data_IF_470730862298
#
_entry.id   IF_470730862298
#
_cell.length_a   1.000
_cell.length_b   1.000
_cell.length_c   1.000
_cell.angle_alpha   90.00
_cell.angle_beta   90.00
_cell.angle_gamma   90.00
#
_symmetry.space_group_name_H-M   'P 1'
#
loop_
_entity.id
_entity.type
_entity.pdbx_description
1 polymer ?
#
# COMPACT_ATOMS: atom_id res chain seq x y z
N UNK A 1 -2.01 -6.19 18.71
CA UNK A 1 -2.70 -6.11 20.15
C UNK A 1 -2.33 -5.29 20.87
N UNK A 2 -0.97 -4.67 21.53
CA UNK A 2 -0.55 -3.80 22.40
C UNK A 2 -0.75 -2.14 21.69
N UNK A 3 -0.74 -1.68 20.88
CA UNK A 3 -1.35 -0.54 20.29
C UNK A 3 -2.62 -0.39 20.77
N UNK A 4 -3.81 -1.05 20.57
CA UNK A 4 -5.19 -0.55 20.65
C UNK A 4 -5.99 -2.01 21.48
N UNK A 5 -5.29 -1.56 22.91
CA UNK A 5 -6.09 -3.08 23.73
C UNK A 5 -7.67 -3.14 23.97
N UNK A 6 -8.24 -1.43 23.55
CA UNK A 6 -9.31 -1.54 24.30
C UNK A 6 -10.47 -1.78 22.91
N UNK A 7 -9.70 -2.11 21.43
CA UNK A 7 -10.14 -2.92 21.13
C UNK A 7 -9.91 -4.28 20.55
N UNK A 8 -9.17 -5.05 21.24
CA UNK A 8 -8.74 -6.26 21.59
C UNK A 8 -10.20 -7.15 22.03
N UNK A 9 -10.31 -8.50 20.83
CA UNK A 9 -11.21 -9.69 21.72
C UNK A 9 -11.04 -9.98 22.94
N UNK A 10 -11.80 -10.73 23.97
CA UNK A 10 -11.54 -11.37 25.30
C UNK A 10 -10.49 -12.61 24.66
N UNK A 11 -10.72 -13.22 23.77
CA UNK A 11 -9.81 -14.31 23.31
C UNK A 11 -9.46 -13.84 21.85
N UNK A 12 -8.49 -13.34 21.86
CA UNK A 12 -7.26 -13.43 21.21
C UNK A 12 -6.66 -14.38 20.39
N UNK A 13 -6.55 -14.60 19.13
CA UNK A 13 -5.45 -15.95 18.50
C UNK A 13 -4.43 -15.84 18.93
N UNK A 14 -3.10 -16.58 18.90
CA UNK A 14 -2.00 -16.61 18.70
C UNK A 14 -1.71 -15.74 17.85
N UNK A 15 -1.93 -16.25 16.78
CA UNK A 15 -1.35 -15.38 15.65
C UNK A 15 -1.96 -13.61 15.54
N UNK A 16 -2.98 -13.33 16.02
CA UNK A 16 -3.40 -11.91 16.20
C UNK A 16 -2.45 -11.20 16.81
N UNK A 17 -2.16 -11.65 18.27
CA UNK A 17 -1.13 -11.38 18.75
C UNK A 17 0.56 -11.21 18.56
N UNK A 18 0.74 -11.75 17.36
CA UNK A 18 1.79 -11.81 16.97
C UNK A 18 2.12 -11.04 15.51
N UNK A 19 0.92 -10.10 15.18
CA UNK A 19 1.15 -9.17 14.36
C UNK A 19 1.65 -8.24 14.81
N UNK A 20 2.38 -7.42 13.52
CA UNK A 20 3.45 -6.48 14.01
C UNK A 20 2.99 -5.09 12.84
N UNK A 21 3.75 -4.13 12.86
CA UNK A 21 3.15 -2.80 11.99
C UNK A 21 4.16 -3.01 10.74
N UNK A 22 4.95 -4.04 10.48
CA UNK A 22 5.75 -4.91 9.47
C UNK A 22 5.09 -5.36 8.96
N UNK A 23 3.84 -6.62 9.51
CA UNK A 23 3.21 -7.26 8.52
C UNK A 23 2.02 -6.33 8.05
N UNK A 24 1.08 -5.65 8.70
CA UNK A 24 0.44 -4.55 8.02
C UNK A 24 0.77 -3.61 6.71
N UNK A 25 2.21 -3.31 6.94
CA UNK A 25 3.20 -2.59 5.76
C UNK A 25 3.44 -3.60 4.26
N UNK A 26 3.58 -4.73 4.62
CA UNK A 26 3.70 -6.06 3.50
C UNK A 26 2.33 -6.60 3.22
N UNK A 27 1.46 -6.38 3.75
CA UNK A 27 -0.23 -7.42 3.08
C UNK A 27 0.41 -8.56 3.67
N UNK A 28 1.04 -8.93 4.91
CA UNK A 28 1.37 -10.17 5.31
C UNK A 28 0.86 -10.90 7.42
N UNK A 29 -0.52 -10.05 7.46
CA UNK A 29 -0.88 -10.19 8.46
C UNK A 29 -1.63 -11.45 8.90
N UNK A 30 -1.65 -12.23 8.07
CA UNK A 30 -1.90 -13.88 8.35
C UNK A 30 -3.20 -14.47 8.26
N UNK A 31 -4.28 -13.09 7.63
CA UNK A 31 -5.61 -13.10 6.99
C UNK A 31 -5.85 -13.55 5.52
N UNK A 32 -6.75 -14.53 5.57
CA UNK A 32 -6.75 -14.61 4.35
C UNK A 32 -7.83 -14.52 3.52
N UNK A 33 -8.76 -13.73 3.64
CA UNK A 33 -9.63 -12.39 3.15
C UNK A 33 -9.45 -11.29 3.23
N UNK A 34 -9.71 -9.96 2.22
CA UNK A 34 -9.49 -8.62 2.63
C UNK A 34 -10.86 -8.49 3.10
N UNK A 35 -11.13 -8.21 4.24
CA UNK A 35 -12.78 -7.57 4.98
C UNK A 35 -13.11 -5.98 4.59
N UNK A 36 -12.37 -5.68 3.51
CA UNK A 36 -11.83 -4.48 3.63
C UNK A 36 -13.84 -4.00 3.35
N UNK A 37 -14.61 -4.46 2.47
CA UNK A 37 -15.46 -4.01 2.11
C UNK A 37 -17.22 -4.69 3.07
N UNK A 38 -16.62 -5.39 3.78
CA UNK A 38 -17.71 -5.93 4.85
C UNK A 38 -17.70 -4.88 6.21
N UNK A 39 -16.42 -4.12 6.33
CA UNK A 39 -15.92 -3.10 6.96
C UNK A 39 -17.00 -1.44 6.84
N UNK A 40 -17.18 -2.12 5.89
CA UNK A 40 -17.97 -0.38 5.70
C UNK A 40 -19.67 -0.35 5.67
N UNK A 41 -20.32 -1.77 6.31
CA UNK A 41 -21.59 -1.98 6.42
C UNK A 41 -21.46 -1.63 8.10
N UNK A 42 -19.87 -2.13 8.81
CA UNK A 42 -19.89 -1.91 10.29
C UNK A 42 -20.44 -0.44 10.95
N UNK A 43 -21.40 -0.08 11.29
CA UNK A 43 -21.44 1.35 11.85
C UNK A 43 -21.50 1.36 13.57
N UNK A 44 -21.75 0.06 14.04
CA UNK A 44 -21.84 0.62 15.47
C UNK A 44 -20.64 0.10 16.39
N UNK A 45 -19.27 -0.27 16.05
CA UNK A 45 -17.98 -0.19 16.45
C UNK A 45 -17.08 -0.45 15.91
N UNK A 46 -15.68 -0.30 16.19
CA UNK A 46 -14.80 0.42 15.87
C UNK A 46 -14.25 -0.81 14.50
N UNK A 47 -14.08 -0.42 13.70
CA UNK A 47 -13.19 -1.13 12.28
C UNK A 47 -12.10 -1.80 12.16
N UNK A 48 -11.41 -0.51 14.01
CA UNK A 48 -10.08 -1.73 14.20
C UNK A 48 -9.92 -2.91 15.20
N UNK A 49 -11.51 -2.67 15.54
CA UNK A 49 -11.92 -4.05 16.25
C UNK A 49 -12.18 -4.74 15.50
N UNK A 50 -13.23 -4.75 14.13
CA UNK A 50 -13.19 -5.18 13.21
C UNK A 50 -12.60 -6.25 12.79
N UNK A 51 -11.28 -5.43 12.58
CA UNK A 51 -10.20 -5.75 11.92
C UNK A 51 -9.60 -7.32 12.40
N UNK A 52 -9.34 -6.26 13.85
CA UNK A 52 -8.88 -7.90 14.73
C UNK A 52 -9.75 -9.08 15.02
N UNK A 53 -11.21 -9.07 15.12
CA UNK A 53 -11.82 -10.03 14.99
C UNK A 53 -11.91 -10.96 13.90
N UNK A 54 -11.61 -10.29 12.80
CA UNK A 54 -11.72 -11.23 11.16
C UNK A 54 -10.47 -12.32 11.86
N UNK A 55 -10.94 -13.22 11.12
CA UNK A 55 -9.62 -14.50 11.18
C UNK A 55 -8.25 -14.71 10.86
N UNK A 56 -7.55 -14.48 11.61
CA UNK A 56 -6.16 -15.07 11.18
C UNK A 56 -6.09 -16.28 11.07
N UNK A 57 -6.41 -16.69 10.20
CA UNK A 57 -5.84 -18.46 9.79
C UNK A 57 -4.20 -18.57 9.75
N UNK A 58 -3.44 -17.98 9.00
CA UNK A 58 -1.90 -17.97 9.03
C UNK A 58 -0.99 -17.50 9.77
N UNK A 59 0.05 -18.22 9.77
CA UNK A 59 1.31 -17.40 10.78
C UNK A 59 1.48 -15.66 9.81
N UNK A 60 1.60 -14.80 10.77
CA UNK A 60 1.78 -13.37 10.50
C UNK A 60 3.33 -13.76 9.97
N UNK A 61 3.47 -12.95 8.75
CA UNK A 61 4.38 -12.78 7.63
C UNK A 61 4.93 -13.92 6.65
N UNK A 62 3.65 -15.56 6.44
CA UNK A 62 3.57 -16.17 5.88
C UNK A 62 2.83 -16.54 4.74
N UNK A 63 1.77 -15.21 4.48
CA UNK A 63 0.71 -15.47 3.75
C UNK A 63 0.99 -13.72 3.25
N UNK A 64 0.93 -13.42 2.14
CA UNK A 64 0.57 -12.45 1.32
C UNK A 64 -0.79 -12.27 1.05
N UNK A 65 -1.65 -11.48 1.51
CA UNK A 65 -3.03 -11.03 1.64
C UNK A 65 -3.10 -9.57 1.44
N UNK A 66 -3.56 -8.90 0.35
CA UNK A 66 -3.43 -7.77 0.15
C UNK A 66 -4.97 -7.13 0.86
N UNK A 67 -4.71 -6.43 2.02
CA UNK A 67 -5.98 -5.94 2.79
C UNK A 67 -5.59 -4.66 3.52
N UNK A 68 -6.56 -3.76 2.72
CA UNK A 68 -7.27 -2.52 2.73
C UNK A 68 -7.41 -1.80 3.91
N UNK A 69 -7.93 -2.78 4.91
CA UNK A 69 -8.40 -2.28 6.21
C UNK A 69 -7.42 -2.61 7.29
N UNK A 70 -6.47 -3.60 6.72
CA UNK A 70 -4.55 -3.39 7.35
C UNK A 70 -4.15 -1.94 7.05
N UNK A 71 -4.30 -1.53 6.27
CA UNK A 71 -3.61 -0.18 5.93
C UNK A 71 -4.73 1.05 6.97
N UNK A 72 -5.28 0.85 7.06
CA UNK A 72 -6.47 1.69 7.72
C UNK A 72 -6.20 1.77 9.12
N UNK A 73 -5.41 0.10 9.50
CA UNK A 73 -5.02 0.50 11.11
C UNK A 73 -3.98 0.91 11.00
N UNK A 74 -2.56 1.16 10.24
CA UNK A 74 -1.49 2.14 10.35
C UNK A 74 -2.11 3.21 10.04
N UNK A 75 -3.08 3.91 9.59
CA UNK A 75 -3.53 5.76 9.76
C UNK A 75 -3.98 5.58 10.95
N UNK A 76 -4.47 4.54 11.77
CA UNK A 76 -5.14 4.83 13.37
C UNK A 76 -4.09 4.68 14.37
N UNK A 77 -2.99 4.00 13.83
CA UNK A 77 -1.97 3.95 14.96
C UNK A 77 -1.13 5.24 14.61
N UNK A 78 -0.82 6.27 13.54
CA UNK A 78 -0.49 7.54 13.00
C UNK A 78 -1.18 8.24 13.78
N UNK A 79 -2.37 8.49 14.14
CA UNK A 79 -3.67 9.11 14.49
C UNK A 79 -3.42 8.79 16.14
N UNK A 80 -3.33 7.56 16.52
CA UNK A 80 -3.08 7.47 18.06
C UNK A 80 -1.94 8.29 18.80
N UNK A 81 -0.72 7.87 17.89
CA UNK A 81 0.40 8.09 18.14
C UNK A 81 1.01 9.37 18.57
N UNK A 82 0.35 10.47 17.33
CA UNK A 82 0.39 11.90 17.24
C UNK A 82 -0.35 12.66 18.20
N UNK A 83 -2.16 12.37 17.53
CA UNK A 83 -2.78 12.78 18.27
C UNK A 83 -3.33 13.35 16.79
N UNK A 84 -2.78 13.37 15.91
CA UNK A 84 -3.32 14.27 14.85
C UNK A 84 -3.83 13.06 13.12
N UNK A 85 -4.81 13.82 13.04
CA UNK A 85 -5.45 13.16 11.93
C UNK A 85 -4.56 12.38 10.92
N UNK A 86 -4.49 11.74 9.87
CA UNK A 86 -2.94 11.15 9.31
C UNK A 86 -3.25 11.93 7.90
N UNK A 87 -4.12 12.44 7.72
CA UNK A 87 -3.70 14.03 6.68
C UNK A 87 -3.30 15.32 7.28
N UNK A 88 -3.85 15.75 8.38
CA UNK A 88 -3.12 16.66 9.18
C UNK A 88 -1.14 16.55 9.24
N UNK A 89 -1.35 15.21 10.09
CA UNK A 89 0.32 14.86 10.68
C UNK A 89 1.13 14.81 9.24
N UNK A 90 0.50 14.41 8.04
CA UNK A 90 1.44 14.40 6.72
C UNK A 90 1.46 15.81 5.94
N UNK A 91 0.58 16.72 6.33
CA UNK A 91 0.77 18.00 5.82
C UNK A 91 1.54 18.52 5.77
N UNK A 92 2.37 19.10 6.89
CA UNK A 92 4.03 19.92 6.97
C UNK A 92 4.51 18.98 6.33
N UNK A 93 4.56 17.61 6.65
CA UNK A 93 6.04 16.40 6.64
C UNK A 93 5.79 16.22 5.47
N UNK A 94 4.83 15.90 4.26
CA UNK A 94 4.66 15.36 2.97
C UNK A 94 4.74 16.27 2.10
N UNK A 95 2.88 16.51 2.09
CA UNK A 95 2.28 17.56 0.98
C UNK A 95 2.83 18.89 0.88
N UNK A 96 3.18 19.51 1.97
CA UNK A 96 3.70 21.11 2.21
C UNK A 96 5.23 20.99 1.02
N UNK A 97 6.52 20.03 1.65
CA UNK A 97 7.41 20.24 0.98
C UNK A 97 6.95 19.85 -0.51
N UNK A 98 6.19 18.81 -0.83
CA UNK A 98 6.27 18.31 -2.25
C UNK A 98 5.31 19.80 -2.82
N UNK A 99 4.86 20.76 -2.34
CA UNK A 99 4.57 21.97 -3.33
C UNK A 99 2.03 21.55 -3.16
N UNK A 100 1.94 20.57 -2.81
CA UNK A 100 0.66 19.54 -2.66
C UNK A 100 -0.25 20.74 -1.53
N UNK A 101 -1.28 21.30 -1.81
CA UNK A 101 -1.99 22.27 -1.16
C UNK A 101 -3.53 21.54 -1.24
N UNK A 102 -4.13 21.03 -1.74
CA UNK A 102 -5.71 20.51 -1.82
C UNK A 102 -5.64 19.31 -1.75
N UNK A 103 -5.31 18.62 -0.80
CA UNK A 103 -5.52 17.21 -0.15
C UNK A 103 -6.77 16.92 1.14
N UNK A 104 -7.32 15.86 0.04
CA UNK A 104 -8.51 15.42 1.01
C UNK A 104 -8.53 13.85 0.94
N UNK A 105 -8.59 13.61 2.79
CA UNK A 105 -8.83 12.33 2.38
C UNK A 105 -9.72 11.68 3.15
N UNK A 106 -10.69 10.57 2.66
CA UNK A 106 -12.16 10.17 3.23
C UNK A 106 -11.69 9.49 5.34
N UNK A 107 -12.71 9.54 5.82
CA UNK A 107 -12.71 9.10 7.42
C UNK A 107 -13.68 8.55 7.12
N UNK A 108 -13.43 7.18 8.42
CA UNK A 108 -14.29 6.33 9.03
C UNK A 108 -15.41 6.98 9.80
N UNK A 109 -16.51 6.35 10.09
CA UNK A 109 -17.81 7.03 11.14
C UNK A 109 -16.41 7.01 12.47
N UNK A 110 -15.37 6.79 12.83
CA UNK A 110 -14.69 6.96 13.77
C UNK A 110 -13.71 8.40 13.91
N UNK A 111 -13.95 8.90 12.54
CA UNK A 111 -13.16 10.28 12.51
C UNK A 111 -11.30 9.98 12.18
N UNK A 112 -11.34 8.73 11.98
CA UNK A 112 -10.10 8.14 11.43
C UNK A 112 -10.07 8.10 9.83
N UNK A 113 -8.69 8.96 8.98
CA UNK A 113 -8.49 8.46 7.60
C UNK A 113 -8.29 7.28 7.41
N UNK A 114 -8.93 7.03 6.26
CA UNK A 114 -8.85 5.51 5.65
C UNK A 114 -7.94 4.85 5.35
N UNK A 115 -6.51 5.75 5.07
CA UNK A 115 -4.98 5.20 4.82
C UNK A 115 -5.41 4.40 3.51
N UNK A 116 -5.79 3.27 3.55
CA UNK A 116 -5.87 2.13 2.23
C UNK A 116 -6.61 2.81 1.13
N UNK A 117 -7.72 3.58 1.26
CA UNK A 117 -8.05 4.39 -0.01
C UNK A 117 -8.72 5.66 0.07
N UNK A 118 -9.16 6.68 -1.00
CA UNK A 118 -10.17 7.81 -0.40
C UNK A 118 -8.69 8.83 -0.28
N UNK A 119 -7.67 8.92 -0.52
CA UNK A 119 -7.22 9.99 -1.02
C UNK A 119 -7.65 10.62 -2.54
N UNK A 120 -7.58 11.75 -2.43
CA UNK A 120 -7.40 12.56 -3.72
C UNK A 120 -6.76 13.62 -4.01
N UNK A 121 -5.91 13.79 -4.70
CA UNK A 121 -4.71 14.03 -5.49
C UNK A 121 -5.31 14.46 -7.02
N UNK A 122 -4.47 15.78 -7.25
CA UNK A 122 -4.42 15.89 -8.47
C UNK A 122 -3.13 14.83 -8.92
N UNK A 123 -3.42 14.54 -10.87
CA UNK A 123 -2.52 14.02 -11.38
C UNK A 123 -1.16 14.55 -11.06
N UNK A 124 -1.01 15.64 -11.27
CA UNK A 124 0.20 16.59 -11.01
C UNK A 124 0.52 15.95 -10.05
N UNK A 125 0.27 16.03 -9.01
CA UNK A 125 0.74 16.05 -7.30
C UNK A 125 1.21 14.62 -7.04
N UNK A 126 0.49 13.67 -8.07
CA UNK A 126 1.14 12.36 -8.11
C UNK A 126 2.45 12.24 -8.51
N UNK A 127 2.53 13.14 -9.70
CA UNK A 127 4.47 13.43 -10.52
C UNK A 127 5.14 13.59 -9.44
N UNK A 128 4.73 14.64 -8.63
CA UNK A 128 5.48 15.39 -7.59
C UNK A 128 6.26 14.47 -6.38
N UNK A 129 4.75 13.70 -6.38
CA UNK A 129 5.02 12.11 -5.44
C UNK A 129 6.13 11.34 -5.90
N UNK A 130 5.84 10.82 -7.58
CA UNK A 130 6.74 9.42 -7.48
C UNK A 130 8.28 10.45 -8.04
N UNK A 131 8.44 11.67 -8.42
CA UNK A 131 9.62 12.22 -8.26
C UNK A 131 9.97 12.27 -6.83
N UNK A 132 9.61 12.33 -6.44
CA UNK A 132 10.47 12.34 -5.18
C UNK A 132 10.96 11.38 -4.42
N UNK A 133 10.01 10.23 -4.87
CA UNK A 133 10.38 8.40 -4.62
C UNK A 133 11.49 7.61 -5.34
N UNK A 134 11.53 8.47 -6.95
CA UNK A 134 12.72 8.19 -7.85
C UNK A 134 13.98 8.85 -6.97
N UNK A 135 13.84 10.37 -6.76
CA UNK A 135 14.76 10.89 -6.42
C UNK A 135 15.15 10.22 -4.72
N UNK A 136 15.00 9.08 -4.07
CA UNK A 136 15.09 8.61 -2.88
C UNK A 136 14.66 9.34 -1.82
N UNK A 137 13.41 10.15 -2.39
CA UNK A 137 13.08 10.73 -0.73
C UNK A 137 13.72 12.07 -0.58
N UNK A 138 14.21 12.40 -2.13
CA UNK A 138 14.50 13.89 -2.09
C UNK A 138 13.58 15.24 -3.06
N UNK A 139 13.07 16.27 -2.94
CA UNK A 139 12.07 16.96 -3.48
C UNK A 139 12.87 18.26 -3.44
N UNK A 140 13.18 18.91 -4.92
CA UNK A 140 13.90 20.54 -4.40
C UNK A 140 15.05 21.21 -3.71
N UNK A 141 15.66 19.88 -3.57
CA UNK A 141 16.96 19.68 -2.63
C UNK A 141 16.83 19.50 -1.38
N UNK A 142 15.79 19.23 -0.94
CA UNK A 142 15.36 18.67 0.31
C UNK A 142 14.80 17.20 0.70
N UNK A 143 15.49 16.88 1.25
CA UNK A 143 15.41 15.22 2.03
C UNK A 143 13.77 15.27 2.94
N UNK A 144 13.01 14.84 1.95
CA UNK A 144 11.37 14.72 2.91
C UNK A 144 10.91 13.24 3.51
N UNK A 145 11.69 12.28 3.07
CA UNK A 145 12.04 11.12 3.25
C UNK A 145 12.82 10.41 3.36
N UNK A 146 13.74 10.13 4.48
CA UNK A 146 14.85 8.63 3.90
C UNK A 146 15.21 8.35 2.93
N UNK A 147 16.43 8.42 2.45
CA UNK A 147 16.47 7.20 1.43
C UNK A 147 16.65 6.02 1.37
N UNK A 148 16.99 5.50 2.59
CA UNK A 148 17.18 4.40 3.45
C UNK A 148 15.78 3.83 3.89
N UNK A 149 14.89 4.57 3.87
CA UNK A 149 13.28 4.11 4.25
C UNK A 149 12.54 3.75 3.18
N UNK A 150 12.78 5.03 1.96
CA UNK A 150 12.56 4.60 -0.16
C UNK A 150 13.08 2.96 -0.40
N UNK A 151 14.10 2.80 -0.17
CA UNK A 151 15.16 1.89 -0.82
C UNK A 151 14.33 0.89 -0.12
N UNK A 152 14.33 0.45 1.14
CA UNK A 152 13.43 -0.72 2.11
C UNK A 152 11.92 -0.31 1.98
N UNK A 153 11.21 0.63 1.59
CA UNK A 153 10.12 0.17 1.28
C UNK A 153 9.38 -0.08 -0.29
N UNK A 154 10.19 0.59 -1.42
CA UNK A 154 10.42 -0.38 -2.43
C UNK A 154 10.90 -1.56 -3.12
N UNK A 155 11.84 -2.42 -1.86
CA UNK A 155 12.14 -3.43 -2.19
C UNK A 155 10.91 -4.72 -1.93
N UNK A 156 11.37 -5.96 -2.71
CA UNK A 156 10.59 -6.41 -2.39
C UNK A 156 10.82 -7.67 -0.88
N UNK A 157 9.97 -7.24 0.02
CA UNK A 157 9.67 -7.57 1.58
C UNK A 157 9.08 -9.38 1.25
N UNK A 158 8.18 -9.12 0.57
CA UNK A 158 7.43 -10.51 0.55
C UNK A 158 7.21 -10.86 -0.86
N UNK A 159 6.95 -12.28 -1.22
CA UNK A 159 6.58 -12.55 -2.41
C UNK A 159 5.23 -12.18 -2.65
N UNK A 160 4.47 -11.76 -4.11
CA UNK A 160 3.43 -12.10 -4.31
C UNK A 160 2.82 -13.38 -5.05
N UNK A 161 2.57 -13.98 -3.93
CA UNK A 161 1.74 -15.64 -5.04
C UNK A 161 0.40 -15.70 -5.00
N UNK A 162 -0.23 -16.07 -5.89
CA UNK A 162 -1.50 -15.83 -6.17
C UNK A 162 -2.11 -16.78 -4.87
N UNK A 163 -3.37 -16.64 -4.60
CA UNK A 163 -4.06 -17.82 -3.76
C UNK A 163 -4.20 -19.10 -4.64
N UNK A 164 -3.97 -20.23 -4.05
CA UNK A 164 -4.15 -21.93 -4.55
C UNK A 164 -2.46 -22.36 -5.36
N UNK A 165 -1.92 -21.44 -5.59
CA UNK A 165 -0.58 -21.89 -6.25
C UNK A 165 0.63 -21.83 -4.98
N UNK A 166 0.84 -23.06 -4.73
CA UNK A 166 2.16 -23.70 -4.31
C UNK A 166 3.16 -22.87 -4.76
N UNK A 167 4.60 -22.93 -3.55
CA UNK A 167 5.76 -22.76 -3.68
C UNK A 167 6.32 -23.55 -5.17
N UNK A 168 5.72 -24.89 -4.85
CA UNK A 168 6.24 -25.86 -6.33
C UNK A 168 5.82 -25.63 -7.29
N UNK A 169 4.55 -25.38 -7.83
CA UNK A 169 4.45 -24.48 -9.14
C UNK A 169 5.58 -23.32 -10.03
N UNK A 170 6.75 -23.37 -9.26
CA UNK A 170 7.81 -22.34 -9.67
C UNK A 170 8.18 -22.30 -11.12
N UNK A 171 7.72 -23.40 -11.71
CA UNK A 171 7.74 -22.67 -13.63
C UNK A 171 6.26 -21.92 -14.50
N UNK A 172 5.39 -22.53 -13.38
CA UNK A 172 3.91 -21.82 -13.85
C UNK A 172 4.08 -19.97 -13.47
N UNK A 173 4.61 -20.25 -11.81
CA UNK A 173 4.83 -18.52 -11.45
C UNK A 173 5.55 -18.19 -12.34
N UNK A 174 6.72 -18.30 -12.60
CA UNK A 174 7.90 -17.57 -13.30
C UNK A 174 7.73 -17.92 -14.62
N UNK A 175 6.74 -17.94 -15.73
CA UNK A 175 5.97 -18.04 -16.65
C UNK A 175 5.09 -16.92 -17.07
N UNK A 176 3.64 -17.04 -15.87
CA UNK A 176 3.26 -15.90 -15.18
C UNK A 176 3.45 -14.81 -14.67
N UNK A 177 4.34 -14.95 -14.10
CA UNK A 177 5.59 -13.55 -14.09
C UNK A 177 6.27 -12.46 -15.20
N UNK A 178 6.50 -13.02 -15.82
CA UNK A 178 6.89 -12.65 -17.12
C UNK A 178 5.91 -11.63 -17.58
N UNK A 179 4.71 -11.28 -17.34
CA UNK A 179 3.32 -10.42 -18.25
C UNK A 179 2.55 -10.33 -16.72
N UNK A 180 2.41 -10.96 -15.56
CA UNK A 180 2.40 -9.98 -14.88
C UNK A 180 2.97 -8.83 -13.68
N UNK A 181 2.20 -7.88 -13.74
CA UNK A 181 2.85 -7.32 -12.52
C UNK A 181 2.66 -6.89 -10.81
N UNK A 182 1.51 -7.88 -11.06
CA UNK A 182 1.10 -8.12 -9.40
C UNK A 182 1.75 -9.33 -9.37
N UNK A 183 2.72 -10.02 -9.77
CA UNK A 183 3.78 -11.04 -8.98
C UNK A 183 5.20 -11.06 -9.14
N UNK A 184 5.33 -9.23 -9.38
CA UNK A 184 6.89 -8.62 -8.83
C UNK A 184 7.76 -8.82 -7.49
N UNK A 185 6.29 -9.01 -6.45
CA UNK A 185 7.06 -8.60 -4.72
C UNK A 185 6.40 -7.70 -4.38
N UNK A 186 5.71 -7.46 -2.99
CA UNK A 186 5.30 -6.31 -2.04
C UNK A 186 6.58 -5.54 -1.56
N UNK A 187 6.84 -4.63 -1.50
CA UNK A 187 7.39 -4.23 -0.04
C UNK A 187 6.59 -3.38 0.94
N UNK A 188 6.81 -2.40 1.19
CA UNK A 188 6.06 -1.23 2.39
C UNK A 188 5.09 -0.60 1.72
N UNK A 189 3.80 -0.99 1.38
CA UNK A 189 2.75 -0.50 0.57
C UNK A 189 3.30 -0.31 -0.55
N UNK A 190 3.96 -0.56 -1.08
CA UNK A 190 4.79 -0.61 -2.54
C UNK A 190 4.21 -1.99 -3.52
N UNK A 191 4.04 -1.85 -4.53
CA UNK A 191 3.98 -2.99 -5.50
C UNK A 191 5.64 -3.24 -5.98
N UNK A 192 5.97 -3.95 -6.26
CA UNK A 192 7.30 -4.43 -7.79
C UNK A 192 6.63 -4.47 -8.95
N UNK A 193 7.54 -3.80 -9.88
CA UNK A 193 6.54 -4.25 -11.13
C UNK A 193 7.87 -4.66 -11.75
N UNK A 194 7.33 -5.26 -13.45
CA UNK A 194 8.25 -5.60 -14.22
C UNK A 194 9.03 -4.63 -14.37
N UNK A 195 10.88 -4.53 -14.93
CA UNK A 195 11.69 -3.74 -15.50
C UNK A 195 12.08 -3.07 -14.29
N UNK A 196 12.48 -4.02 -13.34
CA UNK A 196 13.12 -3.74 -11.87
C UNK A 196 12.39 -1.99 -11.83
N UNK A 197 10.90 -1.78 -11.56
CA UNK A 197 10.40 -0.96 -11.25
C UNK A 197 9.58 -0.66 -9.82
N UNK A 198 9.21 -0.04 -9.46
CA UNK A 198 7.80 -0.01 -8.68
C UNK A 198 6.69 0.74 -8.54
N UNK A 199 5.60 0.54 -8.16
CA UNK A 199 4.48 1.59 -8.00
C UNK A 199 4.17 1.77 -6.95
N UNK A 200 2.83 2.73 -6.66
CA UNK A 200 2.25 3.26 -6.08
C UNK A 200 0.68 3.12 -6.75
N UNK A 201 -0.61 2.10 -6.10
CA UNK A 201 -1.44 1.51 -7.28
C UNK A 201 -2.94 2.02 -6.25
N UNK A 202 -3.45 2.02 -7.00
CA UNK A 202 -5.21 2.69 -7.12
C UNK A 202 -6.05 1.88 -7.07
N UNK A 203 -7.11 1.50 -6.93
CA UNK A 203 -8.34 1.06 -7.72
C UNK A 203 -8.38 1.31 -9.30
N UNK A 204 -9.06 0.75 -10.15
CA UNK A 204 -9.21 1.67 -11.56
C UNK A 204 -8.21 2.14 -12.45
N UNK A 205 -6.69 1.94 -12.44
CA UNK A 205 -6.04 2.55 -13.05
C UNK A 205 -5.20 3.66 -12.28
N UNK A 206 -5.06 3.72 -11.12
CA UNK A 206 -4.37 5.31 -10.65
C UNK A 206 -2.92 4.80 -10.08
N UNK A 207 -1.82 5.06 -11.03
CA UNK A 207 -0.66 4.34 -10.96
C UNK A 207 0.36 5.85 -10.41
N UNK A 208 1.29 5.48 -9.60
CA UNK A 208 2.63 6.37 -9.72
C UNK A 208 4.02 5.25 -9.62
N UNK A 209 3.78 5.20 -11.14
CA UNK A 209 5.13 3.99 -11.69
C UNK A 209 6.48 4.71 -11.74
N UNK A 210 7.20 4.24 -10.78
CA UNK A 210 8.53 4.64 -10.77
C UNK A 210 9.45 3.32 -11.40
N UNK A 211 10.40 4.09 -12.33
CA UNK A 211 11.14 3.59 -13.42
C UNK A 211 13.02 3.75 -12.95
N UNK A 212 13.44 3.46 -12.05
CA UNK A 212 14.73 4.06 -11.84
C UNK A 212 16.06 3.97 -13.05
N UNK A 213 15.86 2.88 -13.98
CA UNK A 213 16.38 2.36 -14.30
C UNK A 213 16.45 3.81 -16.01
N UNK A 214 15.25 3.86 -15.74
CA UNK A 214 14.84 5.09 -16.95
C UNK A 214 14.90 6.70 -16.67
N UNK A 215 15.08 6.86 -15.46
CA UNK A 215 15.38 7.95 -14.70
C UNK A 215 13.61 8.80 -14.49
N UNK A 216 12.95 7.51 -14.39
CA UNK A 216 11.53 7.91 -15.01
C UNK A 216 10.05 7.67 -13.68
N UNK A 217 9.25 8.64 -14.72
CA UNK A 217 8.15 8.89 -13.41
C UNK A 217 6.55 8.19 -14.44
N UNK A 218 5.98 7.52 -14.48
CA UNK A 218 4.81 7.58 -15.36
C UNK A 218 3.60 7.57 -13.91
N UNK A 219 2.72 8.69 -14.59
CA UNK A 219 1.66 8.54 -13.33
C UNK A 219 0.05 8.41 -14.17
N UNK A 220 -0.62 7.55 -13.97
CA UNK A 220 -2.26 7.52 -14.67
C UNK A 220 -3.40 7.84 -13.28
N UNK A 221 -4.52 8.84 -13.76
CA UNK A 221 -5.52 8.78 -13.73
C UNK A 221 -6.62 8.32 -14.33
N UNK A 222 -7.10 7.08 -14.13
CA UNK A 222 -7.94 5.85 -14.92
C UNK A 222 -9.08 5.87 -14.51
N UNK A 223 -10.04 5.24 -15.20
CA UNK A 223 -11.39 4.39 -14.65
C UNK A 223 -11.24 3.45 -15.82
N UNK A 224 -10.32 2.22 -15.56
CA UNK A 224 -9.76 1.18 -16.23
C UNK A 224 -10.61 -0.30 -15.23
N UNK A 225 -10.99 -0.95 -15.53
CA UNK A 225 -10.93 -2.32 -14.89
C UNK A 225 -9.65 -3.53 -15.09
N UNK A 226 -9.39 -3.89 -16.53
CA UNK A 226 -8.39 -4.31 -16.60
C UNK A 226 -6.93 -3.67 -16.66
N UNK A 227 -6.98 -2.96 -15.38
CA UNK A 227 -5.56 -2.54 -14.69
C UNK A 227 -4.52 -3.38 -15.52
N UNK A 228 -4.29 -4.74 -15.80
CA UNK A 228 -2.70 -5.12 -16.27
C UNK A 228 -3.01 -4.59 -17.30
N UNK A 229 -4.01 -4.65 -18.55
CA UNK A 229 -4.07 -3.66 -19.70
C UNK A 229 -3.28 -2.60 -19.86
N UNK A 230 -3.31 -1.52 -18.80
CA UNK A 230 -3.14 -0.08 -18.69
C UNK A 230 -1.54 -0.36 -18.56
N UNK A 231 -1.22 -1.33 -17.26
CA UNK A 231 0.73 -1.16 -17.15
C UNK A 231 0.69 -2.11 -18.80
N UNK A 232 0.21 -2.60 -19.33
CA UNK A 232 1.07 -3.46 -20.68
C UNK A 232 1.16 -2.13 -21.50
N UNK A 233 0.26 -1.14 -21.90
CA UNK A 233 0.50 0.07 -22.64
C UNK A 233 1.65 0.74 -22.32
N UNK A 234 1.75 0.64 -20.85
CA UNK A 234 3.13 1.88 -20.73
C UNK A 234 3.86 1.00 -20.75
N UNK A 235 4.19 -0.37 -21.11
CA UNK A 235 5.37 -1.22 -21.23
C UNK A 235 5.77 -1.00 -22.65
N UNK A 236 4.57 -1.17 -23.50
CA UNK A 236 4.55 -1.58 -24.76
C UNK A 236 4.96 -0.12 -25.68
N UNK A 237 4.41 0.89 -25.02
CA UNK A 237 4.34 2.49 -25.97
C UNK A 237 5.44 3.47 -25.53
N UNK A 238 5.15 3.17 -23.76
CA UNK A 238 5.87 4.65 -23.14
C UNK A 238 7.60 4.15 -22.66
N UNK A 239 7.84 2.77 -22.47
CA UNK A 239 9.24 2.66 -21.94
C UNK A 239 9.88 2.39 -22.55
N UNK A 240 9.48 1.73 -24.06
CA UNK A 240 10.49 1.89 -25.41
C UNK A 240 11.48 3.47 -25.41
N UNK A 241 10.55 4.39 -24.65
CA UNK A 241 10.72 5.93 -25.56
C UNK A 241 11.63 6.65 -24.52
N UNK A 242 11.46 5.98 -23.67
CA UNK A 242 12.67 6.39 -22.35
C UNK A 242 14.01 5.65 -22.37
#
# INVERSE_FOLDING_TARGET
VDIFPEHCPENPSEYLKEITVEHLLTMSCGHSTDPTHESWEVKDRSWIRFFMEHPVTHKPGTLFCYNSLGTYVLSAIVQKRTGEKLVDYLYPRLFRPLGINNVSWIESHEGINTGGWGLFLKTEDLAKMGLMLLQKGQFNGCQVVPAEWIESASSAQVPCVPAGMNSDDADKLRKVAKTSDWLQGYGYQMWRSRYNSFRADGANGQYILVIPEKNAVVVTTAHIQDMQAELNLIWKHIYPAL
#
